data_IF_958186135562
#
_entry.id   IF_958186135562
#
_cell.length_a   1.000
_cell.length_b   1.000
_cell.length_c   1.000
_cell.angle_alpha   90.00
_cell.angle_beta   90.00
_cell.angle_gamma   90.00
#
_symmetry.space_group_name_H-M   'P 1'
#
loop_
_entity.id
_entity.type
_entity.pdbx_description
1 polymer ?
#
# COMPACT_ATOMS: atom_id res chain seq x y z
N UNK A 1 -19.63 44.70 -14.55
CA UNK A 1 -18.44 44.09 -14.35
C UNK A 1 -17.84 43.53 -12.55
N UNK A 2 -18.45 44.87 -11.67
CA UNK A 2 -18.08 44.45 -9.99
C UNK A 2 -18.93 43.03 -9.85
N UNK A 3 -20.59 42.82 -10.35
CA UNK A 3 -21.15 41.95 -9.90
C UNK A 3 -20.90 40.50 -10.77
N UNK A 4 -20.55 40.10 -11.80
CA UNK A 4 -20.01 39.09 -12.79
C UNK A 4 -18.64 38.59 -11.83
N UNK A 5 -17.72 39.36 -11.72
CA UNK A 5 -16.60 39.27 -10.80
C UNK A 5 -17.05 38.25 -9.06
N UNK A 6 -17.80 38.82 -8.35
CA UNK A 6 -18.39 38.38 -7.29
C UNK A 6 -18.76 36.83 -7.44
N UNK A 7 -19.94 36.49 -8.46
CA UNK A 7 -20.69 35.78 -9.00
C UNK A 7 -19.47 34.46 -9.48
N UNK A 8 -18.64 34.81 -10.10
CA UNK A 8 -17.37 34.13 -10.45
C UNK A 8 -16.67 33.39 -9.29
N UNK A 9 -15.96 34.21 -8.81
CA UNK A 9 -15.67 34.18 -6.88
C UNK A 9 -16.50 33.36 -6.35
N UNK A 10 -17.49 33.67 -6.06
CA UNK A 10 -18.42 32.61 -5.07
C UNK A 10 -18.79 30.70 -5.89
N UNK A 11 -18.80 31.25 -7.22
CA UNK A 11 -18.71 29.38 -7.63
C UNK A 11 -17.90 29.01 -7.93
N UNK A 12 -16.20 29.93 -8.50
CA UNK A 12 -14.85 29.35 -7.53
C UNK A 12 -14.98 28.51 -6.44
N UNK A 13 -15.07 29.42 -5.48
CA UNK A 13 -15.38 29.15 -3.68
C UNK A 13 -16.14 27.97 -3.52
N UNK A 14 -17.33 27.69 -4.25
CA UNK A 14 -17.83 26.54 -3.98
C UNK A 14 -17.70 25.65 -4.20
N UNK A 15 -17.00 25.51 -5.81
CA UNK A 15 -16.52 24.51 -6.50
C UNK A 15 -15.34 23.78 -5.72
N UNK A 16 -14.68 24.99 -5.17
CA UNK A 16 -13.19 24.51 -4.46
C UNK A 16 -13.59 24.10 -3.28
N UNK A 17 -14.77 24.05 -2.32
CA UNK A 17 -15.14 23.75 -0.92
C UNK A 17 -15.74 21.69 -1.81
N UNK A 18 -16.45 21.80 -2.81
CA UNK A 18 -17.26 20.65 -3.07
C UNK A 18 -16.31 19.57 -3.52
N UNK A 19 -15.12 20.30 -4.32
CA UNK A 19 -13.92 19.24 -4.59
C UNK A 19 -13.20 18.80 -3.07
N UNK A 20 -13.17 19.48 -2.52
CA UNK A 20 -12.14 19.23 -1.24
C UNK A 20 -12.85 18.50 -0.05
N UNK A 21 -14.58 18.42 -0.29
CA UNK A 21 -15.11 17.59 0.55
C UNK A 21 -15.34 16.41 -0.38
N UNK A 22 -15.34 16.30 -1.56
CA UNK A 22 -15.42 15.15 -2.40
C UNK A 22 -13.86 14.59 -2.31
N UNK A 23 -12.84 14.99 -2.20
CA UNK A 23 -11.24 14.59 -1.58
C UNK A 23 -11.32 13.65 -0.55
N UNK A 24 -11.33 14.89 0.34
CA UNK A 24 -10.83 14.79 2.11
C UNK A 24 -11.99 13.71 3.08
N UNK A 25 -13.57 13.49 2.47
CA UNK A 25 -14.26 13.11 3.24
C UNK A 25 -14.89 11.86 2.28
N UNK A 26 -15.06 11.54 1.05
CA UNK A 26 -15.83 10.49 0.82
C UNK A 26 -14.63 9.82 0.07
N UNK A 27 -13.59 10.17 -0.95
CA UNK A 27 -12.19 9.30 -1.55
C UNK A 27 -11.28 8.75 -0.68
N UNK A 28 -11.04 9.49 0.69
CA UNK A 28 -10.06 9.27 1.69
C UNK A 28 -10.36 8.24 2.81
N UNK A 29 -9.66 7.57 3.14
CA UNK A 29 -9.87 7.26 4.41
C UNK A 29 -10.39 8.41 5.26
N UNK A 30 -11.38 8.29 6.34
CA UNK A 30 -11.77 9.18 7.49
C UNK A 30 -10.05 9.58 8.63
N UNK A 31 -10.05 11.14 8.12
CA UNK A 31 -8.87 11.01 9.41
C UNK A 31 -9.40 10.74 10.73
N UNK A 32 -8.83 10.19 11.47
CA UNK A 32 -8.89 9.61 13.17
C UNK A 32 -9.72 8.51 13.16
N UNK A 33 -10.17 8.12 11.89
CA UNK A 33 -11.17 6.30 12.06
C UNK A 33 -10.72 5.38 11.49
N UNK A 34 -10.03 4.76 12.93
CA UNK A 34 -8.84 3.77 12.31
C UNK A 34 -9.50 2.56 11.47
N UNK A 35 -9.01 1.98 10.62
CA UNK A 35 -9.39 0.43 10.12
C UNK A 35 -8.77 -0.90 10.44
N UNK A 36 -9.26 -1.75 10.95
CA UNK A 36 -8.91 -3.14 11.24
C UNK A 36 -9.43 -4.34 10.06
N UNK A 37 -8.72 -4.70 9.63
CA UNK A 37 -8.89 -5.77 9.17
C UNK A 37 -8.25 -7.45 9.28
N UNK A 38 -8.99 -8.46 9.90
CA UNK A 38 -8.71 -9.46 10.49
C UNK A 38 -9.65 -10.55 9.76
N UNK A 39 -10.25 -10.33 8.72
CA UNK A 39 -10.42 -11.25 7.62
C UNK A 39 -11.32 -12.33 8.34
N UNK A 40 -12.29 -12.20 9.12
CA UNK A 40 -13.12 -13.10 10.49
C UNK A 40 -14.54 -12.85 9.36
N UNK A 41 -15.13 -14.31 9.89
CA UNK A 41 -16.71 -14.66 9.06
C UNK A 41 -17.17 -13.58 9.19
N UNK A 42 -17.85 -12.85 8.20
CA UNK A 42 -19.03 -11.59 7.44
C UNK A 42 -18.13 -10.89 6.72
N UNK A 43 -16.57 -10.60 7.81
CA UNK A 43 -16.25 -9.55 6.83
C UNK A 43 -16.36 -9.11 5.24
N UNK A 44 -17.01 -7.71 4.89
CA UNK A 44 -16.94 -7.39 3.82
C UNK A 44 -15.94 -6.87 2.85
N UNK A 45 -15.60 -7.68 1.60
CA UNK A 45 -14.65 -6.58 0.77
C UNK A 45 -15.66 -6.34 -0.39
N UNK A 46 -15.22 -5.11 -0.86
CA UNK A 46 -15.55 -4.14 -1.93
C UNK A 46 -15.97 -4.98 -3.14
N UNK A 47 -16.28 -5.37 -4.28
CA UNK A 47 -16.29 -5.95 -5.36
C UNK A 47 -16.25 -5.25 -6.18
N UNK A 48 -15.21 -4.13 -6.45
CA UNK A 48 -14.94 -3.09 -7.07
C UNK A 48 -14.30 -1.85 -6.56
N UNK A 49 -13.52 -0.83 -7.31
CA UNK A 49 -12.90 0.45 -6.90
C UNK A 49 -14.24 1.24 -6.29
N UNK A 50 -15.28 1.64 -7.41
CA UNK A 50 -16.42 2.22 -7.06
C UNK A 50 -17.06 1.92 -5.33
N UNK A 51 -16.99 1.12 -5.23
CA UNK A 51 -17.73 0.25 -3.64
C UNK A 51 -16.81 0.96 -2.90
N UNK A 52 -15.88 0.45 -2.92
CA UNK A 52 -14.69 0.77 -2.36
C UNK A 52 -14.68 2.55 -2.02
N UNK A 53 -14.33 3.27 -3.09
CA UNK A 53 -14.98 4.69 -2.80
C UNK A 53 -16.21 5.65 -1.77
N UNK A 54 -17.35 4.16 -2.08
CA UNK A 54 -18.78 4.82 -1.69
C UNK A 54 -18.82 4.30 -0.39
N UNK A 55 -17.49 3.98 0.29
CA UNK A 55 -17.48 3.31 1.75
C UNK A 55 -18.06 1.62 2.24
N UNK A 56 -18.59 1.36 1.45
CA UNK A 56 -19.34 0.18 1.54
C UNK A 56 -18.50 -1.20 2.53
N UNK A 57 -17.13 -0.98 2.10
CA UNK A 57 -15.76 -1.90 2.41
C UNK A 57 -14.75 -1.27 2.83
N UNK A 58 -14.05 -1.77 3.86
CA UNK A 58 -12.83 -0.59 3.90
C UNK A 58 -11.59 -1.58 3.25
N UNK A 59 -11.61 -2.70 2.19
CA UNK A 59 -10.83 -3.06 1.23
C UNK A 59 -11.32 -3.36 0.10
N UNK A 60 -10.87 -3.34 -0.84
CA UNK A 60 -11.43 -4.64 -2.41
C UNK A 60 -10.00 -4.91 -2.50
N UNK A 61 -10.94 -6.37 -3.43
CA UNK A 61 -9.72 -7.49 -3.73
C UNK A 61 -9.14 -7.25 -5.16
N UNK A 62 -8.03 -7.81 -5.40
CA UNK A 62 -7.16 -7.79 -6.74
C UNK A 62 -7.03 -9.02 -7.05
N UNK A 63 -7.90 -9.96 -7.22
CA UNK A 63 -7.13 -11.41 -8.11
C UNK A 63 -7.52 -11.43 -9.15
N UNK A 64 -6.98 -12.18 -9.74
CA UNK A 64 -7.44 -13.05 -11.32
C UNK A 64 -9.27 -13.86 -11.41
N UNK A 65 -9.07 -14.51 -10.26
CA UNK A 65 -10.20 -15.99 -9.95
C UNK A 65 -9.74 -16.45 -8.92
N UNK A 66 -10.70 -17.86 -8.82
CA UNK A 66 -10.79 -18.71 -7.63
C UNK A 66 -9.59 -19.01 -7.27
N UNK A 67 -9.12 -19.01 -6.01
CA UNK A 67 -7.73 -18.87 -5.15
C UNK A 67 -6.70 -18.45 -5.29
N UNK A 68 -7.03 -17.52 -6.17
CA UNK A 68 -5.78 -16.20 -6.27
C UNK A 68 -6.32 -15.57 -4.58
N UNK A 69 -6.96 -15.22 -4.28
CA UNK A 69 -7.44 -15.37 -2.63
C UNK A 69 -8.21 -16.50 -2.02
N UNK A 70 -7.94 -16.87 -0.71
CA UNK A 70 -8.44 -17.57 -0.32
C UNK A 70 -8.22 -17.56 1.19
N UNK A 71 -9.18 -18.06 1.95
CA UNK A 71 -9.44 -18.14 3.68
C UNK A 71 -8.77 -19.41 4.33
N UNK A 72 -7.75 -18.98 5.57
CA UNK A 72 -7.48 -20.57 5.88
C UNK A 72 -7.81 -20.44 7.61
N UNK A 73 -8.15 -21.23 8.50
CA UNK A 73 -7.73 -21.16 10.05
C UNK A 73 -6.43 -20.98 10.63
N UNK A 74 -6.03 -20.18 11.43
CA UNK A 74 -5.09 -19.43 11.97
C UNK A 74 -4.71 -20.79 13.18
N UNK A 75 -4.32 -21.64 12.82
CA UNK A 75 -3.97 -22.15 13.87
C UNK A 75 -3.03 -22.11 15.35
N UNK A 76 -2.81 -21.01 15.00
CA UNK A 76 -1.44 -20.58 16.61
C UNK A 76 -3.15 -19.52 17.35
N UNK A 77 -3.51 -18.71 16.87
CA UNK A 77 -4.14 -17.79 17.32
C UNK A 77 -5.93 -18.15 17.45
N UNK A 78 -6.39 -19.11 16.79
CA UNK A 78 -8.04 -19.20 15.98
C UNK A 78 -8.21 -17.95 15.77
N UNK A 79 -9.33 -18.06 15.02
CA UNK A 79 -10.06 -16.97 13.96
C UNK A 79 -9.53 -17.57 12.16
N UNK A 80 -9.42 -16.59 11.24
CA UNK A 80 -9.65 -16.62 9.67
C UNK A 80 -7.90 -15.68 9.48
N UNK A 81 -7.64 -16.40 8.53
CA UNK A 81 -6.37 -15.49 8.11
C UNK A 81 -6.45 -15.57 6.06
N UNK A 82 -5.72 -14.29 6.28
CA UNK A 82 -6.22 -14.55 4.18
C UNK A 82 -4.99 -14.70 3.39
N UNK A 83 -4.83 -15.66 2.36
CA UNK A 83 -3.87 -16.28 1.45
C UNK A 83 -4.13 -15.39 0.18
N UNK A 84 -2.87 -15.01 -0.32
CA UNK A 84 -3.09 -14.35 -1.40
C UNK A 84 -1.82 -14.50 -2.25
N UNK A 85 -2.33 -15.74 -3.46
CA UNK A 85 -1.42 -16.33 -4.43
C UNK A 85 -1.33 -16.04 -5.91
N UNK A 86 -0.06 -15.79 -6.22
CA UNK A 86 0.20 -15.51 -7.76
C UNK A 86 0.92 -16.74 -8.53
N UNK A 87 0.10 -16.71 -9.55
CA UNK A 87 1.07 -18.00 -10.44
C UNK A 87 1.39 -17.49 -12.02
N UNK A 88 2.46 -18.22 -12.12
CA UNK A 88 3.06 -17.75 -13.68
C UNK A 88 1.28 -18.00 -14.75
N UNK A 89 0.61 -18.27 -14.70
CA UNK A 89 -0.60 -18.99 -15.31
C UNK A 89 -1.65 -18.07 -15.09
N UNK A 90 -1.89 -17.24 -13.61
CA UNK A 90 -2.95 -16.38 -13.95
C UNK A 90 -2.85 -15.07 -14.59
N UNK A 91 -4.23 -14.97 -15.11
CA UNK A 91 -4.61 -13.58 -15.70
C UNK A 91 -4.11 -12.35 -14.90
N UNK A 92 -3.77 -11.63 -16.52
CA UNK A 92 -3.37 -9.84 -15.42
C UNK A 92 -4.38 -9.56 -14.74
N UNK A 93 -3.73 -8.78 -13.50
CA UNK A 93 -4.90 -7.74 -12.86
C UNK A 93 -3.99 -6.79 -12.56
N UNK A 94 -5.41 -5.88 -13.46
CA UNK A 94 -4.73 -4.34 -13.79
C UNK A 94 -3.25 -4.22 -14.37
N UNK A 95 -3.40 -4.98 -15.40
CA UNK A 95 -2.24 -5.29 -16.43
C UNK A 95 -0.46 -6.00 -16.21
N UNK A 96 -0.44 -6.84 -14.52
CA UNK A 96 0.12 -7.83 -14.48
C UNK A 96 -0.01 -8.82 -13.77
N UNK A 97 1.04 -9.54 -12.98
CA UNK A 97 0.69 -10.72 -11.87
C UNK A 97 0.78 -10.27 -10.64
N UNK A 98 -0.63 -10.16 -10.36
CA UNK A 98 -1.07 -9.71 -8.87
C UNK A 98 -2.05 -10.56 -8.10
N UNK A 99 -1.96 -10.75 -6.71
CA UNK A 99 -3.00 -10.92 -6.20
C UNK A 99 -2.86 -9.87 -4.98
N UNK A 100 -3.49 -9.32 -4.51
CA UNK A 100 -3.82 -7.71 -3.77
C UNK A 100 -4.90 -7.98 -3.00
N UNK A 101 -4.82 -7.23 -1.61
CA UNK A 101 -6.29 -6.13 -1.32
C UNK A 101 -5.63 -4.71 -1.64
N UNK A 102 -6.35 -3.78 -1.75
CA UNK A 102 -6.14 -2.45 -1.44
C UNK A 102 -7.15 -2.06 -0.20
N UNK A 103 -6.70 -0.95 -0.06
CA UNK A 103 -7.12 0.11 1.02
C UNK A 103 -7.99 1.06 0.34
N UNK A 104 -8.30 2.52 0.33
CA UNK A 104 -8.72 3.62 0.70
C UNK A 104 -7.16 4.88 0.74
N UNK A 105 -7.12 5.14 0.15
CA UNK A 105 -5.73 6.22 0.25
C UNK A 105 -6.48 7.04 1.72
N UNK A 106 -5.41 7.49 2.00
CA UNK A 106 -5.35 8.13 3.05
C UNK A 106 -5.32 10.01 2.65
N UNK A 107 -5.37 11.29 3.19
CA UNK A 107 -5.05 12.25 2.85
C UNK A 107 -3.80 12.96 2.81
N UNK A 108 -2.98 13.60 2.18
CA UNK A 108 -1.81 13.75 2.31
C UNK A 108 -1.21 14.86 3.14
N UNK A 109 0.00 15.24 3.93
CA UNK A 109 0.49 16.18 5.11
C UNK A 109 -0.27 15.47 6.48
N UNK A 110 -0.63 14.45 6.45
CA UNK A 110 -1.08 13.72 7.80
C UNK A 110 -0.24 12.07 8.36
N UNK A 111 0.37 12.32 9.45
CA UNK A 111 1.13 11.32 9.95
C UNK A 111 0.19 9.91 10.32
N UNK A 112 0.32 8.71 9.13
CA UNK A 112 -0.60 7.68 9.68
C UNK A 112 0.24 6.58 9.71
N UNK A 113 -0.50 5.28 10.74
CA UNK A 113 0.13 4.16 10.87
C UNK A 113 -0.10 3.17 10.21
N UNK A 114 0.42 1.84 10.00
CA UNK A 114 -0.25 0.94 9.43
C UNK A 114 0.59 -0.24 10.43
N UNK A 115 -0.32 -1.30 10.39
CA UNK A 115 0.13 -2.27 10.82
C UNK A 115 -0.09 -3.72 10.02
N UNK A 116 0.64 -4.20 9.67
CA UNK A 116 0.04 -6.22 9.36
C UNK A 116 1.07 -6.87 9.52
N UNK A 117 0.00 -7.72 10.23
CA UNK A 117 0.61 -9.52 10.33
C UNK A 117 0.75 -10.04 9.14
N UNK A 118 2.09 -10.74 8.68
CA UNK A 118 2.06 -11.40 7.36
C UNK A 118 3.03 -12.77 7.85
N UNK A 119 2.43 -13.85 7.31
CA UNK A 119 4.02 -14.91 7.10
C UNK A 119 3.98 -15.48 5.58
N UNK A 120 5.27 -15.80 5.64
CA UNK A 120 5.95 -16.13 4.34
C UNK A 120 6.30 -18.01 4.86
N UNK A 121 5.65 -19.00 3.72
CA UNK A 121 5.29 -20.08 3.79
C UNK A 121 7.02 -20.77 3.84
N UNK A 122 6.66 -22.26 5.04
CA UNK A 122 7.85 -23.03 4.71
C UNK A 122 8.71 -23.58 3.55
N UNK A 123 7.73 -23.68 2.16
CA UNK A 123 8.84 -23.94 0.98
C UNK A 123 8.91 -22.54 0.15
N UNK A 124 8.76 -21.58 0.68
CA UNK A 124 9.41 -20.49 -0.08
C UNK A 124 11.09 -19.98 -0.69
N UNK A 125 10.70 -20.46 -1.76
CA UNK A 125 11.91 -20.81 -2.54
C UNK A 125 12.51 -19.28 -3.33
N UNK A 126 13.93 -18.65 -2.58
CA UNK A 126 14.32 -17.54 -2.79
C UNK A 126 14.65 -17.30 -4.14
N UNK A 127 14.14 -15.85 -4.78
CA UNK A 127 14.67 -15.88 -6.05
C UNK A 127 15.28 -14.21 -6.21
N UNK A 128 15.65 -13.90 -7.29
CA UNK A 128 16.31 -12.74 -7.66
C UNK A 128 15.47 -11.87 -8.23
N UNK A 129 14.01 -12.08 -8.49
CA UNK A 129 13.05 -11.34 -9.14
C UNK A 129 12.28 -10.65 -7.65
N UNK A 130 11.69 -9.75 -7.20
CA UNK A 130 11.50 -9.20 -6.15
C UNK A 130 10.12 -9.68 -6.30
N UNK A 131 9.58 -10.15 -5.07
CA UNK A 131 7.82 -10.22 -5.11
C UNK A 131 7.48 -8.86 -3.65
N UNK A 132 6.52 -7.93 -4.54
CA UNK A 132 6.00 -7.02 -3.41
C UNK A 132 5.16 -7.69 -2.58
N UNK A 133 5.42 -7.48 -1.09
CA UNK A 133 4.11 -7.61 -0.38
C UNK A 133 3.18 -7.32 0.18
N UNK A 134 3.65 -5.72 0.30
CA UNK A 134 3.10 -4.59 0.58
C UNK A 134 3.76 -3.02 -0.14
N UNK A 135 2.58 -2.36 -0.56
CA UNK A 135 3.11 -1.40 -1.52
C UNK A 135 1.93 -0.32 -1.05
N UNK A 136 2.52 1.28 -0.99
CA UNK A 136 1.63 2.41 -1.02
C UNK A 136 1.82 3.20 -2.57
N UNK A 137 0.49 2.72 -3.22
CA UNK A 137 1.22 3.12 -4.56
C UNK A 137 0.19 5.06 -4.32
N UNK A 138 0.59 5.80 -5.47
CA UNK A 138 0.52 7.09 -5.49
C UNK A 138 -1.35 6.92 -6.37
N UNK A 139 -2.03 7.66 -5.62
CA UNK A 139 -3.28 7.90 -6.32
C UNK A 139 -3.26 8.80 -7.41
N UNK A 140 -2.91 7.50 -8.66
CA UNK A 140 -2.96 8.89 -9.58
C UNK A 140 -3.78 10.17 -10.04
N UNK A 141 -3.57 11.19 -10.82
CA UNK A 141 -4.38 12.43 -10.69
C UNK A 141 -5.01 12.10 -12.00
N UNK A 142 -6.05 11.10 -11.87
CA UNK A 142 -7.26 10.32 -13.60
C UNK A 142 -7.31 11.86 -14.52
N UNK A 143 -6.98 13.21 -14.19
CA UNK A 143 -7.08 14.21 -15.18
C UNK A 143 -6.51 14.73 -15.63
N UNK A 144 -5.24 14.12 -15.33
CA UNK A 144 -3.72 14.60 -15.99
C UNK A 144 -3.31 13.47 -17.15
N UNK A 145 -3.80 12.30 -16.91
CA UNK A 145 -3.30 11.25 -18.37
C UNK A 145 -2.27 11.30 -18.13
N UNK A 146 -1.64 10.92 -16.39
CA UNK A 146 -0.37 10.23 -16.44
C UNK A 146 0.14 8.87 -16.63
N UNK A 147 1.01 8.74 -16.75
CA UNK A 147 1.93 7.00 -16.64
C UNK A 147 1.51 6.58 -15.82
N UNK A 148 1.97 5.23 -15.65
CA UNK A 148 2.23 4.27 -14.40
C UNK A 148 3.19 4.78 -13.33
N UNK A 149 2.88 5.27 -11.94
CA UNK A 149 4.46 5.70 -11.53
C UNK A 149 5.38 4.38 -10.53
N UNK A 150 6.13 4.40 -9.98
CA UNK A 150 7.04 3.93 -8.79
C UNK A 150 5.96 4.09 -7.79
N UNK A 151 5.68 2.96 -6.78
CA UNK A 151 4.82 3.44 -5.56
C UNK A 151 5.57 4.04 -4.77
N UNK A 152 5.46 5.00 -4.31
CA UNK A 152 5.88 6.12 -3.19
C UNK A 152 6.48 4.90 -1.62
N UNK A 153 6.30 3.70 -1.39
CA UNK A 153 6.70 2.88 -0.84
C UNK A 153 6.39 1.66 -0.87
N UNK A 154 7.44 0.51 -0.89
CA UNK A 154 7.24 -1.31 -1.29
C UNK A 154 7.56 -1.10 0.22
N UNK A 155 7.31 -2.85 0.34
CA UNK A 155 8.07 -3.67 1.03
C UNK A 155 8.27 -5.00 0.44
N UNK A 156 9.08 -5.51 -0.04
CA UNK A 156 9.53 -7.12 -0.99
C UNK A 156 10.47 -7.75 -0.21
N UNK A 157 10.37 -9.03 -0.73
CA UNK A 157 10.92 -10.10 -0.66
C UNK A 157 11.62 -10.43 -1.87
N UNK A 158 13.15 -10.42 -1.60
CA UNK A 158 14.25 -10.72 -2.60
C UNK A 158 15.21 -11.03 -2.32
N UNK A 159 15.46 -12.54 -2.89
CA UNK A 159 16.23 -13.41 -2.42
C UNK A 159 15.93 -14.21 -0.75
N UNK A 160 16.50 -14.18 0.18
CA UNK A 160 16.31 -14.47 1.60
C UNK A 160 16.26 -13.33 2.28
N UNK A 161 16.36 -11.97 2.39
CA UNK A 161 15.63 -10.79 2.81
C UNK A 161 14.56 -10.40 2.06
N UNK A 162 14.18 -9.19 3.33
CA UNK A 162 13.14 -8.17 3.22
C UNK A 162 14.03 -6.90 2.69
N UNK A 163 13.55 -6.04 1.97
CA UNK A 163 13.88 -4.90 1.04
C UNK A 163 12.87 -4.06 1.55
N UNK A 164 13.37 -2.92 1.60
CA UNK A 164 12.58 -1.51 1.56
C UNK A 164 12.87 -0.45 1.08
N UNK A 165 12.04 -0.03 -0.16
CA UNK A 165 12.17 1.13 -1.04
C UNK A 165 11.50 1.78 -0.79
N UNK A 166 11.77 3.17 -1.06
CA UNK A 166 11.07 4.71 -0.82
C UNK A 166 11.35 5.05 -2.32
N UNK A 167 9.91 5.78 -3.02
CA UNK A 167 10.20 7.30 -3.93
C UNK A 167 9.71 8.16 -3.85
N UNK A 168 9.75 9.39 -4.63
CA UNK A 168 8.73 10.24 -4.64
C UNK A 168 8.94 11.12 -5.95
N UNK A 169 8.46 12.00 -6.37
CA UNK A 169 8.21 13.14 -7.51
C UNK A 169 7.64 14.25 -7.14
N UNK A 170 8.73 15.33 -7.45
CA UNK A 170 8.18 16.42 -7.11
C UNK A 170 7.08 17.57 -8.21
N UNK A 171 7.42 16.72 -9.34
CA UNK A 171 6.64 17.43 -10.31
C UNK A 171 5.04 17.25 -10.27
N UNK A 172 4.81 18.31 -10.47
CA UNK A 172 2.50 18.28 -10.47
C UNK A 172 2.51 17.48 -11.56
N UNK A 173 2.99 17.11 -12.81
CA UNK A 173 2.92 15.93 -13.52
C UNK A 173 3.56 15.25 -13.89
N UNK A 174 3.40 14.20 -13.62
CA UNK A 174 4.38 12.95 -14.28
C UNK A 174 4.81 12.68 -15.48
N UNK A 175 5.79 13.05 -15.92
CA UNK A 175 6.23 12.75 -17.37
C UNK A 175 6.48 11.23 -17.88
N UNK A 176 6.93 10.64 -18.37
CA UNK A 176 7.05 9.46 -19.31
C UNK A 176 8.79 9.98 -18.89
N UNK A 177 9.76 9.15 -18.14
CA UNK A 177 11.43 9.47 -17.91
C UNK A 177 11.65 7.79 -17.75
N UNK A 178 12.92 7.96 -18.54
CA UNK A 178 13.43 6.75 -18.91
C UNK A 178 14.74 6.84 -18.02
N UNK A 179 15.12 7.34 -17.20
CA UNK A 179 16.28 7.54 -15.74
C UNK A 179 15.98 6.72 -15.37
N UNK A 180 14.94 6.36 -14.40
CA UNK A 180 14.69 5.59 -13.36
C UNK A 180 13.09 4.77 -13.91
N UNK A 181 13.09 3.70 -13.30
CA UNK A 181 11.64 2.66 -13.31
C UNK A 181 10.72 3.64 -12.77
N UNK A 182 9.64 3.46 -13.38
CA UNK A 182 8.32 4.25 -13.21
C UNK A 182 8.20 5.34 -13.22
N UNK A 183 9.18 6.25 -13.93
CA UNK A 183 8.66 7.50 -14.04
C UNK A 183 8.71 8.15 -12.72
N UNK A 184 9.65 8.59 -11.88
CA UNK A 184 9.71 9.05 -10.77
C UNK A 184 11.05 9.58 -10.81
N UNK A 185 11.25 10.89 -9.85
CA UNK A 185 12.35 11.35 -9.67
C UNK A 185 13.42 10.98 -9.06
N UNK A 186 13.07 10.04 -7.43
CA UNK A 186 13.93 9.67 -7.31
C UNK A 186 13.72 8.01 -6.44
N UNK A 187 14.69 7.45 -6.61
CA UNK A 187 13.70 5.51 -5.52
C UNK A 187 15.32 5.19 -4.83
N UNK A 188 14.84 4.95 -3.56
CA UNK A 188 15.82 4.93 -3.01
C UNK A 188 15.59 3.62 -1.64
N UNK A 189 16.41 2.63 -1.43
CA UNK A 189 16.64 1.35 -0.37
C UNK A 189 17.12 2.04 0.95
N UNK A 190 16.12 2.15 2.02
CA UNK A 190 15.55 2.51 3.24
C UNK A 190 16.12 1.50 4.43
N UNK A 191 15.94 0.44 3.98
CA UNK A 191 15.73 -1.11 5.14
C UNK A 191 16.07 -1.92 4.43
N UNK A 192 16.54 -2.90 5.02
CA UNK A 192 16.31 -4.22 5.09
C UNK A 192 15.97 -5.15 6.17
N UNK A 193 15.76 -6.44 6.09
CA UNK A 193 15.45 -6.92 7.28
C UNK A 193 15.79 -8.56 6.79
N UNK A 194 16.12 -9.70 7.91
CA UNK A 194 16.49 -11.18 7.58
C UNK A 194 14.69 -11.65 7.25
N UNK A 195 14.67 -12.59 5.86
CA UNK A 195 13.60 -13.32 5.84
C UNK A 195 13.24 -14.69 6.76
N UNK A 196 12.64 -14.52 7.73
CA UNK A 196 12.02 -15.82 8.35
C UNK A 196 10.55 -16.40 7.64
N UNK A 197 10.74 -17.68 7.13
CA UNK A 197 10.08 -18.47 6.52
C UNK A 197 9.24 -18.75 8.25
N UNK A 198 7.57 -19.32 7.53
CA UNK A 198 6.92 -20.36 8.77
C UNK A 198 6.23 -19.53 10.43
N UNK A 199 6.96 -18.20 10.22
CA UNK A 199 6.41 -17.22 11.04
C UNK A 199 5.86 -16.05 11.02
N UNK A 200 4.89 -16.04 12.15
CA UNK A 200 4.12 -14.33 11.58
C UNK A 200 5.14 -13.48 12.20
N UNK A 201 5.50 -12.61 10.99
CA UNK A 201 6.13 -11.13 11.42
C UNK A 201 5.14 -10.31 11.20
N UNK A 202 5.62 -9.05 12.29
CA UNK A 202 4.37 -7.92 12.50
C UNK A 202 5.70 -6.59 12.21
N UNK A 203 5.00 -6.05 11.11
CA UNK A 203 5.25 -4.89 10.44
C UNK A 203 4.41 -4.33 10.95
N UNK A 204 5.33 -3.01 11.55
CA UNK A 204 4.23 -1.59 11.97
C UNK A 204 5.47 -0.32 10.74
N UNK A 205 4.18 0.35 10.54
CA UNK A 205 5.10 1.12 9.69
C UNK A 205 4.28 3.06 9.81
N UNK A 206 5.30 3.81 10.24
CA UNK A 206 4.64 4.99 10.15
C UNK A 206 5.43 6.05 9.38
N UNK A 207 4.41 6.85 8.68
CA UNK A 207 4.87 7.97 7.39
C UNK A 207 3.85 9.20 7.68
N UNK A 208 4.81 9.79 7.64
CA UNK A 208 4.31 10.98 7.24
C UNK A 208 4.75 11.57 5.34
N UNK A 209 3.43 11.76 5.33
CA UNK A 209 3.10 11.73 3.93
C UNK A 209 3.93 13.13 3.34
N UNK A 210 4.69 12.68 2.19
CA UNK A 210 5.50 14.35 2.10
C UNK A 210 6.31 14.18 0.38
N UNK A 211 6.05 14.98 -1.02
CA UNK A 211 7.01 15.09 -1.49
C UNK A 211 8.28 15.84 -1.56
N UNK A 212 8.11 16.50 0.14
CA UNK A 212 9.71 17.64 -0.11
C UNK A 212 9.93 16.88 1.60
N UNK A 213 10.77 17.61 1.59
CA UNK A 213 11.93 17.22 2.76
C UNK A 213 10.86 17.18 4.71
N UNK A 214 9.79 17.40 4.20
CA UNK A 214 8.37 17.21 5.56
C UNK A 214 8.59 15.49 5.80
N UNK A 215 8.94 14.52 4.90
CA UNK A 215 8.66 13.43 5.09
C UNK A 215 9.65 12.56 5.69
N UNK A 216 8.69 11.70 6.44
CA UNK A 216 9.40 10.83 7.46
C UNK A 216 8.82 9.26 7.79
N UNK A 217 9.41 8.19 7.58
CA UNK A 217 9.08 7.17 7.10
C UNK A 217 9.94 6.38 8.24
N UNK A 218 9.30 5.57 9.73
CA UNK A 218 9.82 4.63 10.55
C UNK A 218 8.98 3.36 10.72
N UNK A 219 9.98 2.05 10.01
CA UNK A 219 9.27 0.83 10.08
C UNK A 219 9.77 -0.02 11.34
N UNK A 220 9.20 -1.00 11.70
CA UNK A 220 9.49 -1.52 13.30
C UNK A 220 8.77 -3.02 11.96
N UNK A 221 9.62 -4.18 12.54
CA UNK A 221 9.32 -5.52 12.23
C UNK A 221 9.82 -6.03 13.45
N UNK A 222 8.62 -6.68 14.39
CA UNK A 222 8.66 -7.19 15.48
C UNK A 222 9.13 -6.81 16.60
N UNK A 223 8.47 -5.39 17.16
CA UNK A 223 8.83 -4.17 17.44
C UNK A 223 10.51 -3.72 17.27
N UNK A 224 10.95 -4.44 16.78
CA UNK A 224 12.76 -3.90 16.39
C UNK A 224 12.51 -2.63 15.18
N UNK A 225 13.06 -1.50 15.30
CA UNK A 225 13.05 -0.64 14.13
C UNK A 225 14.09 -0.78 13.25
N UNK A 226 13.25 -1.00 12.07
CA UNK A 226 14.54 -1.33 11.23
C UNK A 226 15.02 0.47 9.83
N UNK A 227 14.11 1.06 10.11
CA UNK A 227 14.27 2.44 9.02
C UNK A 227 13.66 3.50 10.25
N UNK A 228 14.51 4.65 10.34
CA UNK A 228 14.37 6.18 10.94
C UNK A 228 14.50 7.07 9.37
N UNK A 229 13.99 7.26 8.24
CA UNK A 229 14.42 7.74 7.38
C UNK A 229 13.32 8.96 6.99
N UNK A 230 14.03 10.08 6.50
CA UNK A 230 13.51 11.06 6.61
C UNK A 230 13.76 11.36 5.14
N UNK A 231 13.11 12.97 4.80
CA UNK A 231 12.90 13.49 3.15
C UNK A 231 12.05 12.46 2.40
N UNK A 232 11.77 13.53 1.18
CA UNK A 232 10.61 13.17 0.46
C UNK A 232 10.37 11.25 0.43
N UNK A 233 8.81 11.20 0.67
CA UNK A 233 8.46 9.50 0.78
C UNK A 233 7.19 9.49 -0.43
N UNK A 234 6.51 10.72 -1.52
CA UNK A 234 5.43 10.67 -1.72
C UNK A 234 5.53 11.24 -3.27
N UNK A 235 4.60 11.49 -3.98
CA UNK A 235 4.40 12.15 -5.55
C UNK A 235 3.50 13.49 -4.80
N UNK A 236 4.08 14.38 -5.62
CA UNK A 236 3.12 15.77 -5.53
C UNK A 236 1.64 15.41 -6.43
N UNK A 237 0.80 14.13 -5.53
CA UNK A 237 -0.52 14.29 -5.74
C UNK A 237 -1.30 14.86 -5.41
N UNK A 238 -2.82 15.34 -5.33
CA UNK A 238 -3.88 15.94 -4.67
C UNK A 238 -4.24 14.93 -3.57
N UNK A 239 -3.91 13.61 -3.70
CA UNK A 239 -4.98 12.39 -2.53
C UNK A 239 -3.70 11.80 -1.85
N UNK A 240 -3.22 11.05 -0.78
CA UNK A 240 -2.11 10.50 -0.14
C UNK A 240 -2.12 8.93 -1.16
N UNK A 241 -0.98 8.60 -0.66
CA UNK A 241 -0.61 6.78 -1.27
C UNK A 241 -1.81 6.16 -0.82
N UNK A 242 -2.20 4.79 -1.12
CA UNK A 242 -3.19 4.26 -0.60
C UNK A 242 -2.54 2.57 -0.12
N UNK A 243 -2.93 1.76 0.42
CA UNK A 243 -1.55 0.86 0.95
C UNK A 243 -2.42 -0.51 0.30
N UNK A 244 -1.88 -1.10 -0.40
CA UNK A 244 -1.80 -2.78 -1.31
C UNK A 244 -1.06 -3.26 -0.11
N UNK A 245 -2.10 -4.82 0.52
CA UNK A 245 -0.77 -5.89 1.01
C UNK A 245 -1.39 -7.47 -0.08
N UNK A 246 -0.46 -8.22 -0.41
CA UNK A 246 -0.51 -9.93 -0.99
C UNK A 246 0.60 -10.20 -1.84
N UNK A 247 0.58 -10.40 -2.72
CA UNK A 247 1.58 -11.13 -3.99
C UNK A 247 1.59 -10.27 -4.95
N UNK A 248 2.76 -9.24 -5.38
CA UNK A 248 2.64 -8.78 -6.31
C UNK A 248 4.11 -8.94 -6.99
N UNK A 249 4.13 -9.63 -8.38
CA UNK A 249 5.50 -9.67 -9.27
C UNK A 249 5.48 -9.13 -10.44
N UNK A 250 5.35 -7.78 -10.26
CA UNK A 250 5.66 -6.92 -11.75
C UNK A 250 6.79 -7.67 -13.02
N UNK A 251 7.50 -8.46 -12.56
CA UNK A 251 8.71 -8.76 -13.19
C UNK A 251 8.55 -9.68 -14.12
N UNK A 252 7.51 -10.70 -13.80
CA UNK A 252 6.76 -11.52 -14.32
C UNK A 252 6.33 -11.26 -15.94
N UNK A 253 5.85 -10.11 -15.73
CA UNK A 253 4.91 -9.01 -16.79
C UNK A 253 6.20 -9.00 -17.79
N UNK A 254 7.26 -8.95 -17.55
CA UNK A 254 8.49 -8.03 -18.53
C UNK A 254 9.73 -9.55 -18.94
N UNK A 255 10.13 -9.98 -18.00
CA UNK A 255 11.22 -10.94 -17.80
C UNK A 255 10.79 -12.34 -18.20
N UNK A 256 9.59 -12.63 -17.81
CA UNK A 256 8.62 -14.20 -17.42
C UNK A 256 9.45 -14.55 -15.96
N UNK A 257 9.34 -15.95 -15.61
CA UNK A 257 9.14 -16.67 -14.51
C UNK A 257 10.48 -17.48 -14.26
N UNK A 258 10.43 -17.73 -13.16
CA UNK A 258 12.02 -18.95 -13.14
C UNK A 258 11.57 -20.05 -12.97
N UNK A 259 12.12 -20.85 -13.68
CA UNK A 259 11.53 -22.36 -14.27
C UNK A 259 11.41 -23.34 -12.58
N UNK A 260 11.45 -22.58 -11.51
CA UNK A 260 11.36 -24.10 -10.40
C UNK A 260 10.35 -22.87 -9.52
N UNK A 261 9.94 -21.35 -10.13
CA UNK A 261 9.07 -20.97 -8.99
C UNK A 261 7.58 -21.38 -9.79
N UNK A 262 6.56 -22.21 -9.13
CA UNK A 262 4.93 -22.74 -9.56
C UNK A 262 4.30 -21.31 -9.02
N UNK A 263 4.51 -20.88 -8.21
CA UNK A 263 3.82 -19.90 -7.19
C UNK A 263 4.01 -19.02 -6.60
N UNK A 264 3.85 -17.45 -5.91
CA UNK A 264 4.12 -17.02 -4.70
C UNK A 264 3.08 -16.54 -3.99
N UNK A 265 3.17 -17.25 -2.68
CA UNK A 265 2.32 -16.85 -1.91
C UNK A 265 2.63 -16.57 -0.25
N UNK A 266 1.79 -15.33 -0.08
CA UNK A 266 1.93 -15.17 1.53
C UNK A 266 0.58 -14.95 2.02
N UNK A 267 0.49 -15.27 3.33
CA UNK A 267 -0.74 -14.89 4.30
C UNK A 267 -0.44 -13.76 4.97
N UNK A 268 -1.47 -13.60 5.50
CA UNK A 268 -1.96 -11.68 5.95
C UNK A 268 -3.11 -11.86 6.83
N UNK A 269 -3.04 -11.13 7.94
CA UNK A 269 -3.75 -11.05 8.97
C UNK A 269 -3.49 -9.87 9.33
N UNK A 270 -4.20 -8.95 10.38
CA UNK A 270 -4.54 -8.09 11.11
C UNK A 270 -3.70 -6.90 10.89
N UNK A 271 -4.26 -6.59 9.76
CA UNK A 271 -4.40 -5.46 8.89
C UNK A 271 -4.63 -4.08 9.23
N UNK A 272 -4.26 -2.94 9.75
CA UNK A 272 -4.76 -1.72 10.42
C UNK A 272 -4.39 -0.56 9.94
N UNK A 273 -4.93 0.25 9.88
CA UNK A 273 -4.54 1.88 9.64
C UNK A 273 -5.14 2.64 10.99
N UNK A 274 -3.92 2.96 11.60
CA UNK A 274 -4.11 3.92 12.95
C UNK A 274 -3.44 5.65 12.84
N UNK A 275 -3.65 6.32 13.80
CA UNK A 275 -3.80 7.92 13.68
C UNK A 275 -3.53 7.96 15.12
N UNK A 276 -2.65 9.24 15.34
CA UNK A 276 -2.32 9.52 16.81
C UNK A 276 -0.57 9.36 16.93
N UNK A 277 -0.44 9.03 18.60
CA UNK A 277 1.07 8.97 18.87
C UNK A 277 1.73 8.04 18.58
N UNK A 278 1.07 6.84 18.61
CA UNK A 278 1.32 4.95 18.80
C UNK A 278 0.15 4.42 19.02
N UNK A 279 -0.57 4.09 17.92
CA UNK A 279 -1.79 3.47 18.11
C UNK A 279 -1.42 1.78 17.92
N UNK A 280 -0.37 1.38 17.92
CA UNK A 280 0.20 0.20 18.07
C UNK A 280 0.87 0.14 18.92
N UNK A 281 1.11 0.54 19.88
CA UNK A 281 2.29 0.48 21.39
C UNK A 281 3.71 -0.09 20.73
N UNK A 282 4.31 0.48 19.38
CA UNK A 282 5.35 -0.43 19.38
C UNK A 282 6.22 0.42 20.11
N UNK A 283 6.42 1.20 20.95
CA UNK A 283 7.45 2.11 21.64
C UNK A 283 6.72 1.46 23.18
N UNK A 284 6.39 0.26 23.72
CA UNK A 284 5.77 -0.18 24.69
C UNK A 284 6.03 -1.12 24.87
N UNK A 285 7.31 -1.44 25.70
CA UNK A 285 7.69 -2.96 26.14
C UNK A 285 6.97 -3.33 27.85
N UNK A 286 5.84 -4.00 28.05
CA UNK A 286 5.59 -4.34 28.72
C UNK A 286 6.92 -5.03 29.43
N UNK A 287 7.26 -4.52 30.99
CA UNK A 287 8.06 -5.71 31.82
C UNK A 287 7.77 -6.89 31.50
N UNK A 288 8.86 -7.59 31.36
CA UNK A 288 8.50 -9.08 31.39
C UNK A 288 8.78 -9.31 32.62
#
# INVERSE_FOLDING_TARGET
MRTWLGWLALLSGIAALAAWILVFRIITLPWGKPVTIGFEPGEKSAKGELQLVFGDADYALQGCCAGSTFVVKDTRRGGQVRGFRTRPTDAHVKGNFRSELRLRPNAVGETVWYRSRLLVPADWKASKVPVIAMQWHGSKDFFLLEPGKYPPLDISIRGNRWQVSKSWDHRIVTVKDKALPGNVEGIVEIGEAPLVRNTWMTWVIRVHWSSNEAGRTEIWLDGKKITDDRGPNAHRDLIGPYMKAGTYVPNWGYAGVEKDIKERTLLFDDLAVGYGDDPFEVGYRPER
#
